data_IF_717112430998
#
_entry.id   IF_717112430998
#
_cell.length_a   1.000
_cell.length_b   1.000
_cell.length_c   1.000
_cell.angle_alpha   90.00
_cell.angle_beta   90.00
_cell.angle_gamma   90.00
#
_symmetry.space_group_name_H-M   'P 1'
#
loop_
_entity.id
_entity.type
_entity.pdbx_description
1 polymer ?
#
# COMPACT_ATOMS: atom_id res chain seq x y z
N UNK A 1 16.53 -6.32 -5.82
CA UNK A 1 15.61 -7.03 -5.01
C UNK A 1 14.39 -6.44 -4.57
N UNK A 2 13.08 -6.37 -4.75
CA UNK A 2 12.34 -5.36 -4.58
C UNK A 2 12.01 -5.96 -3.00
N UNK A 3 11.49 -6.75 -3.14
CA UNK A 3 10.96 -8.00 -1.61
C UNK A 3 12.22 -7.90 -0.76
N UNK A 4 12.02 -7.09 0.50
CA UNK A 4 12.79 -7.16 1.96
C UNK A 4 12.07 -8.13 3.04
N UNK A 5 12.86 -9.19 3.34
CA UNK A 5 12.35 -9.99 4.48
C UNK A 5 13.17 -9.55 5.68
N UNK A 6 12.42 -9.03 6.78
CA UNK A 6 12.94 -8.57 7.78
C UNK A 6 12.14 -8.55 9.26
N UNK A 7 13.14 -8.93 10.37
CA UNK A 7 12.46 -9.70 11.76
C UNK A 7 11.77 -7.95 11.98
N UNK A 8 10.67 -8.17 12.67
CA UNK A 8 9.73 -7.43 12.87
C UNK A 8 10.26 -6.11 13.77
N UNK A 9 11.30 -6.42 15.03
CA UNK A 9 12.22 -5.55 15.41
C UNK A 9 13.17 -4.68 14.63
N UNK A 10 13.22 -4.92 13.44
CA UNK A 10 14.10 -4.68 11.86
C UNK A 10 13.11 -3.42 11.34
N UNK A 11 12.02 -3.76 11.45
CA UNK A 11 10.92 -3.24 10.14
C UNK A 11 11.21 -1.77 9.92
N UNK A 12 11.05 -0.77 10.91
CA UNK A 12 11.71 0.77 10.79
C UNK A 12 12.65 0.96 10.67
N UNK A 13 13.89 0.77 10.87
CA UNK A 13 15.32 0.35 10.56
C UNK A 13 15.15 0.42 8.84
N UNK A 14 14.29 -1.01 8.49
CA UNK A 14 14.34 -1.20 6.93
C UNK A 14 13.69 0.10 5.98
N UNK A 15 12.57 0.46 6.91
CA UNK A 15 11.88 1.29 6.08
C UNK A 15 12.64 2.55 5.83
N UNK A 16 13.18 3.16 7.20
CA UNK A 16 14.45 4.70 6.88
C UNK A 16 14.64 3.94 6.25
N UNK A 17 15.86 3.26 6.08
CA UNK A 17 16.48 3.04 4.89
C UNK A 17 16.58 2.69 3.27
N UNK A 18 15.20 2.30 3.32
CA UNK A 18 13.99 2.43 2.05
C UNK A 18 13.85 3.81 1.70
N UNK A 19 13.35 4.86 2.73
CA UNK A 19 13.26 5.95 1.97
C UNK A 19 14.52 6.44 1.69
N UNK A 20 15.25 6.76 2.39
CA UNK A 20 16.99 7.40 2.04
C UNK A 20 17.09 6.75 0.79
N UNK A 21 17.06 5.43 0.13
CA UNK A 21 17.78 4.86 -1.07
C UNK A 21 16.61 4.77 -1.91
N UNK A 22 15.36 5.31 -2.10
CA UNK A 22 14.47 5.69 -2.43
C UNK A 22 14.16 6.62 -3.37
N UNK A 23 14.97 7.45 -3.30
CA UNK A 23 15.41 8.87 -4.35
C UNK A 23 15.92 8.29 -5.33
N UNK A 24 16.75 6.97 -5.44
CA UNK A 24 17.65 6.68 -6.88
C UNK A 24 16.52 5.74 -7.29
N UNK A 25 14.81 5.46 -7.20
CA UNK A 25 14.30 4.46 -8.13
C UNK A 25 13.27 5.28 -8.44
N UNK A 26 12.70 4.41 -9.66
CA UNK A 26 11.12 5.07 -10.68
C UNK A 26 10.16 5.31 -9.35
N UNK A 27 9.68 4.76 -8.82
CA UNK A 27 8.67 4.79 -7.72
C UNK A 27 9.25 5.20 -6.23
N UNK A 28 8.47 5.51 -6.09
CA UNK A 28 8.88 6.32 -4.14
C UNK A 28 7.86 5.47 -3.57
N UNK A 29 7.04 4.69 -3.76
CA UNK A 29 5.97 3.26 -3.10
C UNK A 29 6.27 2.36 -2.41
N UNK A 30 6.44 2.04 -1.07
CA UNK A 30 6.71 1.02 -0.23
C UNK A 30 5.74 0.14 0.00
N UNK A 31 5.36 -0.92 -0.05
CA UNK A 31 4.18 -1.35 0.30
C UNK A 31 4.72 -2.26 1.88
N UNK A 32 4.18 -2.06 2.65
CA UNK A 32 3.94 -3.03 4.11
C UNK A 32 3.56 -4.37 4.13
N UNK A 33 3.86 -5.33 3.49
CA UNK A 33 3.26 -6.61 4.08
C UNK A 33 3.60 -7.49 5.54
N UNK A 34 2.92 -6.76 6.54
CA UNK A 34 3.28 -7.27 7.77
C UNK A 34 2.13 -7.47 8.63
N UNK A 35 2.39 -8.61 9.54
CA UNK A 35 0.94 -8.92 10.53
C UNK A 35 -0.02 -7.63 11.03
N UNK A 36 -1.52 -7.78 11.46
CA UNK A 36 -2.02 -6.75 11.79
C UNK A 36 -1.36 -6.15 12.95
N UNK A 37 -0.79 -7.02 13.97
CA UNK A 37 -0.50 -6.79 15.34
C UNK A 37 0.74 -5.60 15.29
N UNK A 38 1.32 -6.31 13.90
CA UNK A 38 3.03 -5.82 13.87
C UNK A 38 2.59 -4.20 13.45
N UNK A 39 1.50 -3.45 12.44
CA UNK A 39 1.24 -2.56 12.01
C UNK A 39 1.25 -1.28 13.58
N UNK A 40 0.45 -1.80 14.86
CA UNK A 40 0.25 -1.60 15.61
C UNK A 40 2.21 -0.41 16.59
N UNK A 41 2.68 -1.36 16.12
CA UNK A 41 4.19 -1.08 16.43
C UNK A 41 4.88 -0.05 15.83
N UNK A 42 4.81 -0.07 14.83
CA UNK A 42 5.20 0.98 13.83
C UNK A 42 4.08 2.11 13.65
N UNK A 43 2.76 2.30 14.19
CA UNK A 43 2.31 3.31 14.76
C UNK A 43 2.52 4.84 15.79
N UNK A 44 3.18 3.50 16.60
CA UNK A 44 3.31 4.20 18.34
C UNK A 44 4.49 4.82 18.72
N UNK A 45 6.08 4.51 17.69
CA UNK A 45 7.25 5.32 18.24
C UNK A 45 7.62 6.21 16.92
N UNK A 46 7.19 6.39 16.20
CA UNK A 46 7.57 7.45 14.91
C UNK A 46 6.10 8.95 14.92
N UNK A 47 6.56 10.22 14.44
CA UNK A 47 5.02 10.62 13.76
C UNK A 47 4.04 10.59 12.61
N UNK A 48 4.12 8.94 12.88
CA UNK A 48 2.84 8.32 12.25
C UNK A 48 1.51 8.61 12.89
N UNK A 49 1.24 9.32 13.88
CA UNK A 49 0.33 9.73 14.03
C UNK A 49 -0.99 10.09 12.99
N UNK A 50 -0.33 10.34 11.95
CA UNK A 50 -1.47 10.46 10.71
C UNK A 50 -1.07 9.93 10.15
N UNK A 51 -1.18 8.42 10.45
CA UNK A 51 -1.35 7.07 9.44
C UNK A 51 -3.40 7.60 9.31
N UNK A 52 -3.37 7.37 7.39
CA UNK A 52 -4.62 8.10 7.10
C UNK A 52 -5.21 6.61 6.56
N UNK A 53 -6.65 6.76 7.03
CA UNK A 53 -7.10 5.92 7.07
C UNK A 53 -8.54 5.63 4.99
N UNK A 54 -7.30 5.58 4.30
CA UNK A 54 -7.72 5.48 2.93
C UNK A 54 -9.17 5.33 2.70
N UNK A 55 -9.54 4.50 3.05
CA UNK A 55 -11.18 3.64 2.92
C UNK A 55 -12.24 5.27 3.36
N UNK A 56 -11.59 5.23 4.88
CA UNK A 56 -12.47 6.32 5.21
C UNK A 56 -12.38 7.45 4.67
N UNK A 57 -11.31 8.32 4.30
CA UNK A 57 -11.44 9.66 3.99
C UNK A 57 -11.97 9.43 2.47
N UNK A 58 -11.60 8.66 1.59
CA UNK A 58 -12.39 8.81 0.53
C UNK A 58 -13.65 8.37 0.06
N UNK A 59 -14.05 7.05 0.84
CA UNK A 59 -15.47 6.98 0.73
C UNK A 59 -16.40 8.19 1.37
N UNK A 60 -16.20 8.89 2.17
CA UNK A 60 -16.86 10.17 2.70
C UNK A 60 -17.57 11.12 1.22
N UNK A 61 -16.05 11.33 0.48
CA UNK A 61 -15.77 11.86 -0.38
C UNK A 61 -16.87 11.65 -1.68
N UNK A 62 -17.24 9.97 -1.84
CA UNK A 62 -17.88 9.10 -2.85
C UNK A 62 -19.31 9.21 -2.69
N UNK A 63 -19.61 9.73 -1.29
CA UNK A 63 -21.19 9.83 -0.85
C UNK A 63 -22.10 10.38 -2.25
N UNK A 64 -23.31 9.77 -2.88
CA UNK A 64 -24.15 9.98 -3.49
C UNK A 64 -23.53 10.16 -4.84
N UNK A 65 -22.41 9.69 -5.02
CA UNK A 65 -21.78 9.20 -6.65
C UNK A 65 -21.82 8.02 -7.30
N UNK A 66 -22.56 8.10 -8.54
CA UNK A 66 -22.97 6.90 -9.50
C UNK A 66 -21.35 5.87 -9.09
N UNK A 67 -21.51 4.78 -10.08
CA UNK A 67 -20.27 3.70 -10.04
C UNK A 67 -19.17 4.52 -11.02
N UNK A 68 -19.56 5.42 -11.82
CA UNK A 68 -18.78 5.59 -13.12
C UNK A 68 -18.21 7.14 -12.62
N UNK A 69 -18.99 7.51 -11.59
CA UNK A 69 -18.44 8.81 -11.30
C UNK A 69 -16.86 8.68 -9.99
N UNK A 70 -17.44 7.13 -9.40
CA UNK A 70 -16.61 7.28 -8.14
C UNK A 70 -15.44 6.57 -8.85
N UNK A 71 -15.42 5.88 -10.09
CA UNK A 71 -14.15 5.19 -10.95
C UNK A 71 -13.41 6.47 -11.08
N UNK A 72 -14.26 7.12 -11.89
CA UNK A 72 -13.31 8.93 -12.79
C UNK A 72 -12.55 9.63 -11.67
N UNK A 73 -13.42 9.78 -10.25
CA UNK A 73 -12.54 10.73 -8.82
C UNK A 73 -12.01 9.84 -8.37
N UNK A 74 -11.76 8.62 -7.95
CA UNK A 74 -11.14 8.30 -6.50
C UNK A 74 -9.55 8.09 -7.22
N UNK A 75 -8.89 8.32 -8.46
CA UNK A 75 -7.51 8.38 -8.57
C UNK A 75 -7.19 9.91 -8.52
N UNK A 76 -8.27 10.93 -8.64
CA UNK A 76 -8.03 12.16 -8.36
C UNK A 76 -7.96 12.27 -6.98
N UNK A 77 -9.35 12.18 -6.30
CA UNK A 77 -8.96 11.75 -5.26
C UNK A 77 -7.83 11.49 -3.80
N UNK A 78 -6.98 10.37 -4.58
CA UNK A 78 -5.95 9.67 -4.06
C UNK A 78 -5.04 10.42 -3.97
N UNK A 79 -4.72 11.35 -5.59
CA UNK A 79 -3.49 12.07 -5.80
C UNK A 79 -3.40 13.13 -5.19
N UNK A 80 -4.61 13.80 -4.70
CA UNK A 80 -4.61 15.02 -3.99
C UNK A 80 -4.52 14.58 -2.49
N UNK A 81 -4.79 13.96 -1.96
CA UNK A 81 -4.60 12.99 -0.38
C UNK A 81 -2.73 12.68 -0.28
N UNK A 82 -2.52 12.42 -1.10
CA UNK A 82 -1.14 12.21 -1.03
C UNK A 82 -0.44 13.33 -1.11
N UNK A 83 -1.12 14.25 -2.03
CA UNK A 83 -0.07 15.58 -2.16
C UNK A 83 -0.28 16.66 -1.02
N UNK A 84 -1.15 16.66 -0.07
CA UNK A 84 -1.90 17.38 0.81
C UNK A 84 -0.95 16.83 2.05
N UNK A 85 0.04 15.22 2.07
CA UNK A 85 0.40 15.17 3.21
C UNK A 85 2.21 15.44 3.42
N UNK A 86 2.23 16.03 4.12
CA UNK A 86 3.20 16.62 4.87
C UNK A 86 4.56 15.81 4.92
N UNK A 87 5.78 15.81 3.97
CA UNK A 87 6.56 14.80 3.98
C UNK A 87 6.10 13.26 3.18
N UNK A 88 6.14 12.30 3.97
CA UNK A 88 5.89 10.80 3.75
C UNK A 88 4.54 10.88 3.75
N UNK A 89 3.95 9.89 2.88
CA UNK A 89 2.29 10.07 3.23
C UNK A 89 2.27 8.77 3.66
N UNK A 90 1.27 8.00 4.75
CA UNK A 90 1.18 6.85 5.25
C UNK A 90 -0.08 6.57 5.34
N UNK A 91 -0.62 5.43 4.33
CA UNK A 91 -1.77 4.97 4.19
C UNK A 91 -2.35 3.49 4.46
N UNK A 92 -3.58 3.21 5.09
CA UNK A 92 -3.78 2.12 6.10
C UNK A 92 -5.14 1.80 4.93
N UNK A 93 -6.11 0.32 5.84
CA UNK A 93 -7.17 0.43 5.34
C UNK A 93 -7.54 0.94 3.93
N UNK A 94 -7.05 0.08 3.01
CA UNK A 94 -6.95 0.66 1.31
C UNK A 94 -8.42 -0.33 0.60
N UNK A 95 -9.23 -1.21 1.64
CA UNK A 95 -9.92 -1.89 0.96
C UNK A 95 -10.63 -1.39 -0.03
N UNK A 96 -11.41 -0.11 -0.34
CA UNK A 96 -12.40 0.90 -1.00
C UNK A 96 -11.74 0.65 -2.35
N UNK A 97 -9.88 0.65 -2.80
CA UNK A 97 -9.33 0.28 -3.95
C UNK A 97 -9.54 -0.99 -4.87
N UNK A 98 -9.93 -1.70 -3.77
CA UNK A 98 -10.41 -3.20 -4.57
C UNK A 98 -11.74 -3.56 -4.40
N UNK A 99 -12.63 -2.40 -4.46
CA UNK A 99 -14.09 -2.54 -4.81
C UNK A 99 -14.24 -3.16 -6.34
N UNK A 100 -15.08 -4.05 -6.96
CA UNK A 100 -14.90 -4.60 -8.28
C UNK A 100 -16.19 -3.37 -9.21
N UNK A 101 -16.65 -2.63 -8.20
CA UNK A 101 -17.52 -1.57 -9.22
C UNK A 101 -16.67 -0.46 -9.65
N UNK A 102 -15.38 -0.13 -9.07
CA UNK A 102 -14.13 1.03 -9.42
C UNK A 102 -14.05 0.52 -10.61
N UNK A 103 -13.98 -0.70 -10.92
CA UNK A 103 -13.01 -0.80 -12.36
C UNK A 103 -11.53 -0.81 -12.43
N UNK A 104 -10.81 -0.36 -11.44
CA UNK A 104 -9.91 0.14 -11.35
C UNK A 104 -8.73 -0.78 -11.11
N UNK A 105 -7.32 -0.79 -11.42
CA UNK A 105 -6.30 -1.98 -11.05
C UNK A 105 -5.64 -0.52 -9.95
N UNK A 106 -5.38 -1.21 -8.37
CA UNK A 106 -5.20 -0.51 -7.38
C UNK A 106 -3.31 -0.62 -7.05
N UNK A 107 -3.03 -1.31 -7.26
CA UNK A 107 -1.49 -1.01 -7.81
C UNK A 107 -0.99 -0.14 -8.72
N UNK A 108 -1.58 -0.32 -9.92
CA UNK A 108 -0.55 0.80 -10.56
C UNK A 108 -1.78 2.58 -10.32
N UNK A 109 -2.89 2.65 -9.74
CA UNK A 109 -3.26 3.67 -9.08
C UNK A 109 -1.97 4.04 -7.62
N UNK A 110 -1.77 3.19 -6.95
CA UNK A 110 -0.80 3.72 -5.94
C UNK A 110 1.00 3.88 -6.81
N UNK A 111 1.07 3.20 -7.31
CA UNK A 111 2.63 3.64 -8.19
C UNK A 111 2.53 5.20 -8.84
N UNK A 112 1.03 5.64 -9.25
CA UNK A 112 0.88 6.49 -10.06
C UNK A 112 0.73 7.76 -9.08
N UNK A 113 0.13 7.09 -7.79
CA UNK A 113 0.16 8.29 -6.72
C UNK A 113 1.62 8.78 -6.16
N UNK A 114 2.95 7.72 -6.00
CA UNK A 114 4.00 7.64 -5.67
C UNK A 114 5.27 8.32 -6.37
N UNK A 115 4.64 8.55 -7.65
CA UNK A 115 5.48 9.59 -8.75
C UNK A 115 5.91 10.86 -7.81
N UNK A 116 4.99 11.51 -7.23
CA UNK A 116 5.64 13.32 -6.39
C UNK A 116 5.85 12.78 -5.26
N UNK A 117 5.51 11.50 -4.48
CA UNK A 117 5.61 12.18 -3.30
C UNK A 117 5.84 10.89 -2.73
N UNK A 118 6.81 10.54 -1.40
CA UNK A 118 6.97 8.99 -0.89
C UNK A 118 5.51 8.54 -0.37
N UNK A 119 5.34 7.49 -0.37
CA UNK A 119 3.94 6.90 -0.07
C UNK A 119 4.33 5.24 0.81
N UNK A 120 4.05 5.45 1.48
CA UNK A 120 4.03 4.17 2.46
C UNK A 120 2.61 3.47 2.48
N UNK A 121 2.57 2.13 2.40
CA UNK A 121 1.02 1.67 1.90
C UNK A 121 0.95 -0.03 3.16
N UNK A 122 0.33 0.45 3.95
CA UNK A 122 0.00 -1.09 5.02
C UNK A 122 -0.93 -2.01 4.11
N UNK A 123 -0.34 -3.25 3.42
CA UNK A 123 -0.52 -4.32 2.34
C UNK A 123 -1.34 -5.37 3.61
N UNK A 124 -2.34 -5.26 3.94
CA UNK A 124 -3.50 -5.99 4.53
C UNK A 124 -3.76 -7.54 4.03
N UNK A 125 -3.14 -7.74 3.05
CA UNK A 125 -2.70 -8.99 1.81
C UNK A 125 -1.75 -9.96 2.19
N UNK A 126 -1.42 -10.90 1.89
CA UNK A 126 -0.23 -11.95 2.11
C UNK A 126 0.13 -11.91 0.23
N UNK A 127 1.67 -11.86 0.72
CA UNK A 127 2.98 -12.27 0.07
C UNK A 127 3.28 -14.11 -0.08
N UNK A 128 3.74 -14.61 -1.26
CA UNK A 128 4.43 -15.22 -1.21
C UNK A 128 5.37 -15.43 -2.24
N UNK A 129 6.22 -16.62 -2.57
CA UNK A 129 7.57 -16.87 -3.15
C UNK A 129 7.12 -16.20 -4.53
N UNK A 130 5.96 -16.09 -5.35
CA UNK A 130 6.01 -15.48 -6.61
C UNK A 130 5.08 -14.44 -7.03
N UNK A 131 4.05 -14.32 -5.91
CA UNK A 131 3.24 -12.80 -6.06
C UNK A 131 2.97 -12.30 -4.57
N UNK A 132 2.22 -11.23 -4.67
CA UNK A 132 1.69 -10.21 -3.40
C UNK A 132 0.17 -10.17 -3.71
N UNK A 133 -0.61 -10.98 -3.08
CA UNK A 133 -2.04 -10.69 -2.74
C UNK A 133 -2.81 -10.18 -1.68
N UNK A 134 -4.00 -9.35 -1.94
CA UNK A 134 -5.03 -8.51 -1.33
C UNK A 134 -5.84 -9.04 -0.72
N UNK A 135 -6.55 -10.59 -1.31
CA UNK A 135 -7.30 -10.98 -0.79
C UNK A 135 -7.44 -12.56 -0.48
N UNK A 136 -8.03 -13.70 -0.48
CA UNK A 136 -8.09 -14.64 -0.83
C UNK A 136 -8.60 -15.33 -1.81
N UNK A 137 -8.09 -15.99 -2.80
CA UNK A 137 -9.55 -16.65 -4.31
C UNK A 137 -10.73 -16.54 -3.88
N UNK A 138 -11.08 -16.26 -4.76
CA UNK A 138 -12.71 -16.82 -5.17
C UNK A 138 -13.56 -15.69 -4.55
N UNK A 139 -12.57 -14.17 -3.75
CA UNK A 139 -13.48 -13.06 -3.42
C UNK A 139 -13.64 -12.17 -4.58
N UNK A 140 -14.65 -11.13 -4.64
CA UNK A 140 -14.89 -10.22 -5.32
C UNK A 140 -13.45 -9.04 -5.69
N UNK A 141 -13.24 -8.83 -4.17
CA UNK A 141 -11.68 -7.88 -3.81
C UNK A 141 -10.57 -8.40 -4.36
N UNK A 142 -10.48 -9.48 -4.46
CA UNK A 142 -9.23 -10.79 -5.08
C UNK A 142 -8.35 -9.54 -6.59
N UNK A 143 -7.32 -9.56 -5.82
CA UNK A 143 -5.90 -9.58 -6.75
C UNK A 143 -4.95 -9.67 -5.81
N UNK A 144 -4.13 -10.24 -7.08
CA UNK A 144 -2.86 -10.88 -6.86
C UNK A 144 -2.01 -10.07 -8.45
N UNK A 145 -0.76 -9.80 -8.27
CA UNK A 145 0.55 -9.07 -8.11
C UNK A 145 1.70 -10.46 -8.19
N UNK A 146 2.16 -10.57 -9.15
CA UNK A 146 3.91 -11.28 -9.48
C UNK A 146 4.60 -10.25 -9.29
N UNK A 147 5.57 -10.61 -8.46
CA UNK A 147 6.93 -9.98 -7.86
C UNK A 147 7.91 -9.09 -8.85
N UNK A 148 7.48 -9.83 -10.33
CA UNK A 148 8.43 -9.24 -11.40
C UNK A 148 7.38 -7.77 -11.89
N UNK A 149 6.23 -7.89 -11.43
CA UNK A 149 5.58 -6.49 -11.56
C UNK A 149 5.95 -5.55 -10.62
N UNK A 150 6.71 -6.06 -9.37
CA UNK A 150 6.99 -5.04 -8.33
C UNK A 150 8.32 -4.59 -8.40
N UNK A 151 8.86 -4.26 -9.57
CA UNK A 151 10.27 -4.23 -9.89
C UNK A 151 11.04 -2.80 -9.38
N UNK A 152 9.50 -2.11 -9.60
CA UNK A 152 10.06 -0.47 -9.32
C UNK A 152 8.83 -0.22 -7.76
N UNK A 153 9.01 -1.25 -6.90
CA UNK A 153 8.00 -0.89 -5.87
C UNK A 153 8.92 -1.68 -4.97
N UNK A 154 8.76 -1.15 -3.56
CA UNK A 154 9.85 -1.69 -2.67
C UNK A 154 8.57 -2.40 -1.33
N UNK A 155 8.74 -3.64 -1.51
CA UNK A 155 7.97 -4.80 -0.15
C UNK A 155 8.54 -4.91 0.68
N UNK A 156 8.30 -4.56 1.98
CA UNK A 156 9.14 -4.89 3.24
C UNK A 156 7.93 -6.02 3.80
N UNK A 157 8.08 -7.40 4.10
CA UNK A 157 7.51 -8.08 5.08
C UNK A 157 8.67 -8.69 5.91
N UNK A 158 7.52 -9.30 7.19
CA UNK A 158 7.89 -10.54 7.80
C UNK A 158 8.03 -11.56 7.88
N UNK A 159 7.07 -12.18 6.90
CA UNK A 159 6.94 -13.59 6.42
C UNK A 159 6.82 -14.04 4.76
N UNK A 160 7.03 -14.89 4.81
CA UNK A 160 6.47 -15.07 3.42
C UNK A 160 5.46 -16.52 3.45
N UNK A 161 4.15 -16.65 2.76
CA UNK A 161 3.44 -17.67 2.95
C UNK A 161 4.26 -18.85 1.89
N UNK A 162 4.44 -19.86 2.20
CA UNK A 162 4.94 -21.55 1.95
C UNK A 162 6.13 -21.23 1.63
N UNK A 163 6.83 -20.38 2.59
CA UNK A 163 8.51 -20.21 2.83
C UNK A 163 8.31 -21.29 4.48
N UNK A 164 8.03 -22.63 4.63
CA UNK A 164 8.38 -23.16 5.54
C UNK A 164 7.24 -23.55 5.94
N UNK A 165 6.24 -24.84 5.01
CA UNK A 165 5.90 -25.61 5.67
C UNK A 165 6.75 -26.45 6.23
#
# INVERSE_FOLDING_TARGET
MSVLISQPKNIKKELIKSLESGSLRASNLILLAVKETEYQLLATQDNSNNIINLSKDIAGKLLGMSNKERKDNVPKLLASLVEECEGICWLNRIALLFEESLEIDPLKLLKKAARKKPLVVFWSGDIDAFSLSYSKPGRPDYKSYNLSELQDVQVITTYIQGVNE
#
